data_IF_776552002079
#
_entry.id   IF_776552002079
#
_cell.length_a   1.000
_cell.length_b   1.000
_cell.length_c   1.000
_cell.angle_alpha   90.00
_cell.angle_beta   90.00
_cell.angle_gamma   90.00
#
_symmetry.space_group_name_H-M   'P 1'
#
loop_
_entity.id
_entity.type
_entity.pdbx_description
1 polymer ?
#
# COMPACT_ATOMS: atom_id res chain seq x y z
N UNK A 1 -12.64 -17.53 13.23
CA UNK A 1 -12.75 -16.64 14.06
C UNK A 1 -13.73 -15.16 14.35
N UNK A 2 -14.55 -15.17 15.37
CA UNK A 2 -15.51 -14.63 15.65
C UNK A 2 -15.82 -13.28 16.37
N UNK A 3 -16.20 -12.54 16.23
CA UNK A 3 -16.43 -11.32 16.78
C UNK A 3 -16.41 -10.98 18.08
N UNK A 4 -16.57 -11.98 19.20
CA UNK A 4 -16.31 -12.70 20.49
C UNK A 4 -14.45 -12.25 20.81
N UNK A 5 -13.45 -12.52 19.59
CA UNK A 5 -12.16 -12.45 19.72
C UNK A 5 -11.79 -10.62 19.37
N UNK A 6 -12.37 -9.85 19.18
CA UNK A 6 -12.13 -7.92 18.96
C UNK A 6 -12.18 -7.18 20.37
N UNK A 7 -12.58 -7.76 21.47
CA UNK A 7 -12.90 -7.48 22.57
C UNK A 7 -11.94 -7.23 23.37
N UNK A 8 -10.13 -7.36 23.89
CA UNK A 8 -9.68 -7.08 24.97
C UNK A 8 -8.35 -6.28 24.89
N UNK A 9 -8.09 -5.38 23.92
CA UNK A 9 -7.08 -3.94 23.58
C UNK A 9 -7.91 -2.86 23.59
N UNK A 10 -8.55 -2.55 24.21
CA UNK A 10 -9.34 -1.04 24.61
C UNK A 10 -8.20 -0.25 26.31
N UNK A 11 -7.16 0.01 25.44
CA UNK A 11 -6.39 0.75 26.55
C UNK A 11 -6.90 1.68 27.59
N UNK A 12 -7.11 1.15 28.97
CA UNK A 12 -7.35 1.86 29.49
C UNK A 12 -7.10 3.66 29.72
N UNK A 13 -7.64 4.57 28.85
CA UNK A 13 -7.14 5.90 29.43
C UNK A 13 -7.08 6.44 30.42
N UNK A 14 -6.39 6.48 31.47
CA UNK A 14 -6.02 6.59 32.47
C UNK A 14 -6.86 8.07 32.66
N UNK A 15 -7.12 9.04 33.23
CA UNK A 15 -7.86 10.29 33.21
C UNK A 15 -6.55 11.21 33.73
N UNK A 16 -5.43 11.02 32.85
CA UNK A 16 -4.85 12.39 32.94
C UNK A 16 -5.12 13.94 32.23
N UNK A 17 -6.17 13.88 31.70
CA UNK A 17 -6.91 15.11 31.50
C UNK A 17 -7.91 15.86 32.06
N UNK A 18 -6.60 16.94 32.68
CA UNK A 18 -7.39 17.88 33.21
C UNK A 18 -6.19 18.68 33.30
N UNK A 19 -5.70 19.55 32.38
CA UNK A 19 -5.47 21.06 32.77
C UNK A 19 -6.76 21.42 31.88
N UNK A 20 -7.79 22.22 32.85
CA UNK A 20 -9.07 22.43 32.68
C UNK A 20 -8.07 24.20 31.96
N UNK A 21 -7.93 24.36 30.85
CA UNK A 21 -7.71 25.78 30.14
C UNK A 21 -8.73 26.63 30.50
N UNK A 22 -8.14 27.81 30.99
CA UNK A 22 -8.91 29.24 31.24
C UNK A 22 -9.68 29.17 30.03
N UNK A 23 -10.79 30.11 30.14
CA UNK A 23 -11.48 31.08 29.05
C UNK A 23 -10.96 32.01 28.18
N UNK A 24 -9.93 32.72 28.66
CA UNK A 24 -8.59 33.55 28.40
C UNK A 24 -7.85 32.68 27.31
N UNK A 25 -7.31 31.79 28.24
CA UNK A 25 -6.44 30.59 27.33
C UNK A 25 -6.79 30.72 26.27
N UNK A 26 -8.30 30.12 25.83
CA UNK A 26 -8.81 29.20 24.73
C UNK A 26 -9.35 30.80 23.90
N UNK A 27 -9.76 32.03 24.32
CA UNK A 27 -9.85 32.83 23.41
C UNK A 27 -8.63 33.45 22.91
N UNK A 28 -7.45 33.36 23.33
CA UNK A 28 -6.00 33.90 22.81
C UNK A 28 -5.94 32.56 21.82
N UNK A 29 -5.77 31.21 21.82
CA UNK A 29 -5.56 30.33 20.83
C UNK A 29 -6.55 30.11 19.83
N UNK A 30 -7.67 30.74 19.96
CA UNK A 30 -8.77 30.59 18.70
C UNK A 30 -8.12 32.02 18.01
N UNK A 31 -8.24 33.11 18.57
CA UNK A 31 -7.32 33.98 17.79
C UNK A 31 -6.01 33.52 16.72
N UNK A 32 -5.21 33.10 17.35
CA UNK A 32 -4.19 32.58 16.73
C UNK A 32 -3.96 31.71 15.59
N UNK A 33 -5.20 30.90 16.18
CA UNK A 33 -6.00 30.10 15.17
C UNK A 33 -6.33 30.35 13.91
N UNK A 34 -7.09 31.75 14.06
CA UNK A 34 -7.74 32.49 13.23
C UNK A 34 -6.78 33.15 11.77
N UNK A 35 -5.63 33.40 12.75
CA UNK A 35 -4.63 33.96 12.10
C UNK A 35 -3.36 33.03 11.43
N UNK A 36 -3.78 31.35 12.11
CA UNK A 36 -2.93 31.04 11.23
C UNK A 36 -1.86 29.96 11.72
N UNK A 37 -1.44 30.32 12.99
CA UNK A 37 -0.11 30.44 13.69
C UNK A 37 -1.25 29.29 14.77
N UNK A 38 -0.84 28.19 14.48
CA UNK A 38 0.11 26.41 15.25
C UNK A 38 0.01 26.94 16.65
N UNK A 39 -0.23 27.15 17.83
CA UNK A 39 0.50 26.45 18.55
C UNK A 39 0.78 25.31 18.91
N UNK A 40 1.83 24.53 19.05
CA UNK A 40 3.08 24.11 18.94
C UNK A 40 2.79 23.69 20.71
N UNK A 41 1.81 22.45 21.10
CA UNK A 41 1.80 22.11 22.16
C UNK A 41 3.23 21.20 22.43
N UNK A 42 4.30 21.64 23.33
CA UNK A 42 5.19 20.78 23.99
C UNK A 42 4.78 19.96 24.89
N UNK A 43 3.70 19.64 25.23
CA UNK A 43 3.40 18.77 26.19
C UNK A 43 2.32 17.50 25.65
N UNK A 44 2.94 16.60 25.80
CA UNK A 44 1.99 15.23 24.80
C UNK A 44 0.68 14.67 24.77
N UNK A 45 -0.40 15.96 24.26
CA UNK A 45 -1.74 15.75 23.84
C UNK A 45 -1.64 14.24 23.11
N UNK A 46 -2.41 13.35 23.72
CA UNK A 46 -2.87 12.47 22.73
C UNK A 46 -4.01 12.83 21.94
N UNK A 47 -4.34 13.54 20.83
CA UNK A 47 -5.13 14.03 20.18
C UNK A 47 -4.43 13.40 18.93
N UNK A 48 -5.33 12.66 18.78
CA UNK A 48 -5.29 11.88 16.81
C UNK A 48 -5.57 13.01 16.19
N UNK A 49 -4.86 14.40 16.05
CA UNK A 49 -5.09 15.47 15.04
C UNK A 49 -4.94 14.21 13.63
N UNK A 50 -6.33 14.05 13.15
CA UNK A 50 -6.46 13.76 12.21
C UNK A 50 -6.46 14.08 10.94
N UNK A 51 -5.92 15.24 10.64
CA UNK A 51 -5.17 16.20 9.38
C UNK A 51 -4.02 15.81 9.37
N UNK A 52 -3.22 15.63 10.70
CA UNK A 52 -1.51 15.48 10.82
C UNK A 52 -1.45 14.08 9.86
N UNK A 53 -2.38 13.12 10.27
CA UNK A 53 -1.85 11.67 9.82
C UNK A 53 -2.47 11.57 8.10
N UNK A 54 -2.62 12.37 7.01
CA UNK A 54 -3.10 12.42 6.01
C UNK A 54 -1.21 12.54 5.39
N UNK A 55 -0.91 13.74 6.18
CA UNK A 55 0.86 14.09 5.86
C UNK A 55 1.68 12.82 5.92
N UNK A 56 1.87 12.50 7.33
CA UNK A 56 2.59 11.35 8.23
C UNK A 56 2.95 10.46 7.66
N UNK A 57 1.82 9.53 6.77
CA UNK A 57 1.84 8.28 6.06
C UNK A 57 3.14 7.92 5.14
N UNK A 58 3.92 8.85 4.92
CA UNK A 58 5.07 8.71 4.22
C UNK A 58 6.77 8.67 4.92
N UNK A 59 6.38 9.07 6.02
CA UNK A 59 7.98 8.98 6.75
C UNK A 59 8.26 8.19 7.76
N UNK A 60 8.03 6.81 7.31
CA UNK A 60 8.82 5.69 8.17
C UNK A 60 8.96 4.37 7.34
N UNK A 61 10.05 4.74 6.39
CA UNK A 61 10.39 3.02 5.62
C UNK A 61 11.15 3.84 4.78
N UNK A 62 12.60 4.62 5.23
CA UNK A 62 13.88 5.03 4.90
C UNK A 62 14.77 5.44 5.29
N UNK A 63 15.12 4.58 6.21
CA UNK A 63 16.87 4.63 6.60
C UNK A 63 17.60 3.42 6.30
N UNK A 64 17.65 3.52 4.78
CA UNK A 64 18.88 2.54 4.54
C UNK A 64 19.29 3.38 3.17
N UNK A 65 20.58 4.23 3.36
CA UNK A 65 21.53 4.55 2.71
C UNK A 65 21.94 4.33 1.22
N UNK A 66 22.39 4.86 0.24
CA UNK A 66 23.04 5.26 -0.90
C UNK A 66 22.58 5.68 -2.23
N UNK A 67 22.95 6.44 -2.52
CA UNK A 67 23.44 7.24 -3.63
C UNK A 67 22.75 6.72 -4.72
N UNK A 68 21.33 6.55 -5.68
CA UNK A 68 21.09 6.66 -6.95
C UNK A 68 20.12 7.96 -7.10
N UNK A 69 20.56 8.03 -8.02
CA UNK A 69 20.18 9.41 -9.04
C UNK A 69 18.67 9.09 -8.73
N UNK A 70 18.02 10.32 -7.95
CA UNK A 70 16.42 10.46 -7.83
C UNK A 70 15.54 10.57 -8.74
N UNK A 71 15.35 9.32 -10.17
CA UNK A 71 14.18 9.62 -10.52
C UNK A 71 12.81 8.83 -9.86
N UNK A 72 12.60 9.99 -9.25
CA UNK A 72 11.03 10.42 -8.46
C UNK A 72 9.97 9.29 -9.03
N UNK A 73 10.54 8.03 -8.15
CA UNK A 73 9.55 6.39 -8.34
C UNK A 73 7.90 6.53 -8.73
N UNK A 74 7.44 6.49 -9.51
CA UNK A 74 5.96 7.14 -9.37
C UNK A 74 5.53 5.71 -8.75
N UNK A 75 4.45 5.86 -7.94
CA UNK A 75 4.10 4.48 -6.58
C UNK A 75 3.24 3.93 -7.93
N UNK A 76 3.42 2.66 -7.73
CA UNK A 76 2.78 1.31 -8.34
C UNK A 76 1.03 1.70 -8.42
N UNK A 77 0.49 1.53 -9.44
CA UNK A 77 -0.77 1.54 -9.81
C UNK A 77 -1.56 -0.38 -9.34
N UNK A 78 -2.02 -0.06 -9.27
CA UNK A 78 -3.50 -1.10 -9.15
C UNK A 78 -4.32 -1.49 -9.85
N UNK A 79 -4.24 -2.89 -10.41
CA UNK A 79 -4.69 -3.47 -11.51
C UNK A 79 -5.88 -4.51 -10.55
N UNK A 80 -6.60 -4.98 -11.42
CA UNK A 80 -7.63 -6.35 -11.15
C UNK A 80 -7.59 -6.73 -12.81
N UNK A 81 -7.23 -8.34 -12.59
CA UNK A 81 -7.39 -9.46 -14.06
C UNK A 81 -8.01 -10.28 -13.29
N UNK A 82 -8.98 -10.91 -14.33
CA UNK A 82 -9.42 -11.98 -14.17
C UNK A 82 -8.85 -13.32 -14.65
N UNK A 83 -8.75 -13.91 -13.56
CA UNK A 83 -7.81 -15.56 -13.82
C UNK A 83 -8.81 -16.85 -13.94
N UNK A 84 -8.65 -17.61 -14.61
CA UNK A 84 -8.54 -19.21 -13.89
C UNK A 84 -8.45 -19.64 -12.40
N UNK A 85 -9.35 -20.79 -11.73
CA UNK A 85 -8.61 -21.24 -10.94
C UNK A 85 -7.54 -22.13 -11.00
N UNK A 86 -7.14 -22.40 -11.79
CA UNK A 86 -5.70 -23.11 -12.34
C UNK A 86 -4.58 -21.98 -12.04
N UNK A 87 -4.58 -21.27 -13.03
CA UNK A 87 -3.74 -20.16 -13.23
C UNK A 87 -3.64 -19.46 -11.86
N UNK A 88 -4.37 -19.35 -11.08
CA UNK A 88 -4.01 -18.93 -9.74
C UNK A 88 -3.63 -19.48 -8.49
N UNK A 89 -3.55 -21.11 -9.16
CA UNK A 89 -3.21 -22.13 -8.62
C UNK A 89 -1.36 -22.15 -8.50
N UNK A 90 -1.56 -22.30 -9.64
CA UNK A 90 -0.26 -22.09 -10.77
C UNK A 90 0.90 -20.86 -10.10
N UNK A 91 0.28 -19.75 -10.23
CA UNK A 91 0.61 -18.56 -9.92
C UNK A 91 1.11 -18.47 -8.07
N UNK A 92 0.23 -19.00 -7.46
CA UNK A 92 0.68 -19.15 -6.14
C UNK A 92 1.97 -20.34 -5.92
N UNK A 93 2.10 -21.51 -6.55
CA UNK A 93 2.89 -22.11 -6.33
C UNK A 93 4.08 -21.85 -6.87
N UNK A 94 4.58 -21.05 -8.13
CA UNK A 94 5.40 -20.15 -8.42
C UNK A 94 5.86 -19.16 -7.54
N UNK A 95 5.42 -18.26 -6.79
CA UNK A 95 5.49 -17.29 -5.84
C UNK A 95 6.00 -18.19 -4.51
N UNK A 96 5.48 -18.96 -4.05
CA UNK A 96 6.09 -19.76 -3.12
C UNK A 96 7.30 -20.54 -3.17
N UNK A 97 7.99 -21.47 -4.26
CA UNK A 97 8.97 -21.45 -4.67
C UNK A 97 9.76 -20.92 -4.90
N UNK A 98 9.36 -19.98 -5.65
CA UNK A 98 10.45 -18.54 -5.83
C UNK A 98 10.97 -17.40 -4.56
N UNK A 99 9.92 -17.88 -3.98
CA UNK A 99 10.04 -16.85 -2.62
C UNK A 99 9.77 -15.75 -2.95
N UNK A 100 8.91 -14.91 -4.42
CA UNK A 100 8.77 -14.09 -4.48
C UNK A 100 7.14 -13.37 -4.22
N UNK A 101 7.12 -12.29 -4.30
CA UNK A 101 5.57 -12.05 -4.46
C UNK A 101 4.87 -12.23 -5.98
N UNK A 102 3.15 -12.45 -6.16
CA UNK A 102 2.62 -12.78 -7.70
C UNK A 102 2.84 -11.49 -8.15
N UNK A 103 2.56 -10.19 -7.78
CA UNK A 103 2.53 -8.94 -8.37
C UNK A 103 4.23 -8.81 -8.95
N UNK A 104 5.22 -9.18 -8.19
CA UNK A 104 6.59 -9.27 -8.47
C UNK A 104 6.92 -10.22 -9.90
N UNK A 105 6.46 -11.43 -10.00
CA UNK A 105 6.57 -12.84 -10.67
C UNK A 105 6.06 -12.18 -12.28
N UNK A 106 4.71 -11.28 -12.14
CA UNK A 106 3.92 -10.94 -13.28
C UNK A 106 4.69 -9.78 -13.55
N UNK A 107 5.00 -8.64 -12.82
CA UNK A 107 5.86 -7.72 -13.40
C UNK A 107 7.32 -7.98 -14.28
N UNK A 108 7.85 -9.48 -13.31
CA UNK A 108 8.87 -9.79 -14.18
C UNK A 108 8.83 -10.57 -15.24
N UNK A 109 7.59 -11.11 -16.14
CA UNK A 109 6.88 -11.92 -16.85
C UNK A 109 7.21 -11.20 -18.21
N UNK A 110 6.07 -9.71 -17.71
CA UNK A 110 5.86 -8.59 -18.51
C UNK A 110 7.36 -8.21 -18.94
N UNK A 111 8.23 -7.43 -18.34
CA UNK A 111 9.27 -6.80 -18.72
C UNK A 111 10.26 -8.29 -19.53
N UNK A 112 10.46 -9.26 -19.22
CA UNK A 112 11.01 -10.27 -20.31
C UNK A 112 10.41 -10.19 -21.67
N UNK A 113 8.78 -10.44 -21.65
CA UNK A 113 8.27 -10.19 -22.71
C UNK A 113 8.13 -8.85 -23.63
N UNK A 114 7.92 -8.00 -23.05
CA UNK A 114 8.81 -6.75 -23.56
C UNK A 114 10.21 -6.54 -23.96
N UNK A 115 10.59 -7.09 -23.78
CA UNK A 115 12.30 -7.20 -24.45
C UNK A 115 12.41 -8.65 -25.78
N UNK A 116 11.23 -9.07 -25.75
CA UNK A 116 11.64 -10.38 -27.10
C UNK A 116 11.04 -9.41 -28.20
N UNK A 117 11.84 -9.63 -29.47
CA UNK A 117 11.66 -9.09 -31.13
C UNK A 117 10.31 -9.21 -31.60
N UNK A 118 9.71 -8.59 -32.19
CA UNK A 118 8.09 -8.42 -32.70
C UNK A 118 8.15 -9.89 -33.41
N UNK A 119 8.92 -10.50 -33.81
CA UNK A 119 8.89 -11.85 -35.13
C UNK A 119 8.73 -12.55 -33.44
N UNK A 120 9.59 -12.85 -32.29
CA UNK A 120 9.77 -13.62 -31.81
C UNK A 120 8.07 -13.28 -30.87
N UNK A 121 7.41 -12.27 -30.76
CA UNK A 121 6.16 -12.11 -29.84
C UNK A 121 5.27 -12.69 -30.77
N UNK A 122 5.30 -12.38 -32.27
CA UNK A 122 4.36 -12.87 -33.46
C UNK A 122 4.28 -14.48 -33.49
N UNK A 123 5.33 -15.19 -33.20
CA UNK A 123 5.38 -16.59 -32.95
C UNK A 123 5.27 -16.92 -32.20
N UNK A 124 5.47 -16.26 -30.52
CA UNK A 124 4.38 -16.97 -29.03
C UNK A 124 3.14 -17.44 -29.70
N UNK A 125 2.61 -15.50 -29.72
CA UNK A 125 1.31 -15.42 -29.98
C UNK A 125 0.08 -16.57 -30.63
N UNK A 126 0.80 -16.59 -32.13
CA UNK A 126 0.12 -17.83 -32.89
C UNK A 126 0.25 -19.23 -32.17
N UNK A 127 1.30 -19.64 -31.22
CA UNK A 127 0.91 -20.59 -30.08
C UNK A 127 -0.08 -20.77 -28.96
N UNK A 128 -0.27 -19.82 -28.33
CA UNK A 128 -1.25 -19.56 -27.79
C UNK A 128 -2.49 -19.59 -28.42
N UNK A 129 -2.94 -18.72 -29.43
CA UNK A 129 -4.22 -19.37 -29.96
C UNK A 129 -4.13 -21.05 -30.58
N UNK A 130 -3.29 -21.72 -30.97
CA UNK A 130 -3.21 -23.00 -31.20
C UNK A 130 -3.11 -23.83 -29.93
N UNK A 131 -2.95 -24.02 -29.04
CA UNK A 131 -2.87 -23.94 -27.16
C UNK A 131 -4.97 -23.53 -27.28
N UNK A 132 -5.21 -22.43 -27.17
CA UNK A 132 -6.77 -22.21 -27.15
C UNK A 132 -7.25 -22.84 -27.49
N UNK A 133 -7.42 -23.45 -28.89
CA UNK A 133 -8.26 -24.04 -30.24
C UNK A 133 -7.93 -25.23 -29.27
N UNK A 134 -6.66 -26.03 -29.09
CA UNK A 134 -6.55 -27.54 -28.88
C UNK A 134 -7.63 -27.89 -27.04
N UNK A 135 -7.51 -26.70 -26.50
CA UNK A 135 -8.10 -27.03 -25.39
C UNK A 135 -9.24 -26.57 -25.13
N UNK A 136 -10.20 -26.48 -26.16
CA UNK A 136 -11.49 -25.94 -26.48
C UNK A 136 -12.05 -27.33 -26.96
N UNK A 137 -11.72 -27.85 -27.85
CA UNK A 137 -11.75 -29.05 -28.33
C UNK A 137 -11.40 -30.23 -27.50
N UNK A 138 -10.77 -30.51 -26.02
CA UNK A 138 -10.69 -31.67 -26.07
C UNK A 138 -11.88 -31.71 -24.37
N UNK A 139 -12.98 -30.43 -24.21
CA UNK A 139 -14.13 -30.51 -23.21
C UNK A 139 -15.11 -31.52 -24.05
#
# INVERSE_FOLDING_TARGET
MGLADLKKNASSCKAAFSKQMSIEEFIDNASLYALGQTHEFTQHTNVVDFLQRRDNKQATQSQQLVNQTEQVKKPFRRATFTLSEQAISDLTALSHASKMAKSKLIRHLIAEHSLLSDKDKQALYQQFEHDTQLKSLSK
#
